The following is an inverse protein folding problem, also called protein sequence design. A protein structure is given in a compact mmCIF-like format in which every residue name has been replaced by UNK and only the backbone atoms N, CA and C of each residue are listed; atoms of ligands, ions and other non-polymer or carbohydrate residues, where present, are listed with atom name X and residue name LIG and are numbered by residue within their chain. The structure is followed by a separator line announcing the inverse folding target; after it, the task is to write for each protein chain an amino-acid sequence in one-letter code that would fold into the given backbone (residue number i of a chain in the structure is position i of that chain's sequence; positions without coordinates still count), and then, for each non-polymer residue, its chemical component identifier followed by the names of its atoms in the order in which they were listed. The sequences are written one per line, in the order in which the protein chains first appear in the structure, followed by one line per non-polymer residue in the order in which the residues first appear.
data_IF_911793315647
#
_entry.id   IF_911793315647
#
_cell.length_a   1.000
_cell.length_b   1.000
_cell.length_c   1.000
_cell.angle_alpha   90.00
_cell.angle_beta   90.00
_cell.angle_gamma   90.00
#
_symmetry.space_group_name_H-M   'P 1'
#
loop_
_entity.id
_entity.type
_entity.pdbx_description
1 polymer ?
#
# COMPACT_ATOMS: atom_id res chain seq x y z
N UNK A 1 -5.75 2.18 12.07
CA UNK A 1 -4.45 3.37 11.84
C UNK A 1 -5.10 4.05 10.83
N UNK A 2 -4.94 4.99 10.51
CA UNK A 2 -5.32 5.36 8.82
C UNK A 2 -4.13 5.80 8.53
N UNK A 3 -3.83 5.58 6.99
CA UNK A 3 -2.49 5.59 6.20
C UNK A 3 -3.03 6.73 4.96
N UNK A 4 -2.09 7.63 4.12
CA UNK A 4 -2.17 8.01 3.14
C UNK A 4 -1.41 7.53 1.98
N UNK A 5 -1.50 7.50 0.55
CA UNK A 5 -0.61 6.39 -0.55
C UNK A 5 -0.69 7.01 -1.85
N UNK A 6 0.45 7.05 -2.08
CA UNK A 6 0.95 7.83 -3.49
C UNK A 6 0.76 6.91 -4.22
N UNK A 7 0.47 7.15 -5.54
CA UNK A 7 -0.09 6.13 -6.49
C UNK A 7 0.86 6.47 -7.72
N UNK A 8 1.44 5.40 -8.24
CA UNK A 8 2.19 6.08 -9.30
C UNK A 8 1.91 4.71 -10.81
N UNK A 9 1.80 5.06 -11.86
CA UNK A 9 1.66 4.16 -13.06
C UNK A 9 3.40 3.54 -13.41
N UNK A 10 3.45 2.45 -13.04
CA UNK A 10 4.58 1.48 -13.07
C UNK A 10 4.50 0.97 -14.72
N UNK A 11 5.52 0.10 -15.16
CA UNK A 11 5.42 -0.50 -16.40
C UNK A 11 4.41 -1.64 -16.38
N UNK A 12 4.25 -1.68 -17.89
CA UNK A 12 3.34 -3.10 -18.19
C UNK A 12 1.70 -3.36 -17.33
N UNK A 13 1.37 -2.09 -17.33
CA UNK A 13 -0.28 -1.71 -16.39
C UNK A 13 -0.31 -1.42 -14.93
N UNK A 14 0.84 -2.01 -14.62
CA UNK A 14 1.08 -2.25 -13.33
C UNK A 14 0.79 -0.36 -12.56
N UNK A 15 0.18 -0.86 -10.97
CA UNK A 15 0.63 0.02 -9.97
C UNK A 15 1.27 0.06 -8.89
N UNK A 16 1.79 0.84 -8.50
CA UNK A 16 3.07 1.12 -7.43
C UNK A 16 2.21 2.12 -6.75
N UNK A 17 2.39 1.75 -5.54
CA UNK A 17 1.71 2.38 -4.55
C UNK A 17 3.13 2.88 -3.18
N UNK A 18 2.97 4.01 -2.43
CA UNK A 18 3.81 4.38 -1.44
C UNK A 18 3.29 4.75 0.14
N UNK A 19 2.99 4.39 0.76
CA UNK A 19 2.96 5.18 2.42
C UNK A 19 3.10 6.06 2.39
N UNK A 20 2.92 7.17 2.20
CA UNK A 20 3.66 8.42 2.76
C UNK A 20 4.09 8.49 4.33
N UNK A 21 2.93 8.20 5.27
CA UNK A 21 3.36 7.97 6.79
C UNK A 21 4.38 6.63 7.32
N UNK A 22 4.97 6.12 6.02
CA UNK A 22 5.26 4.81 6.36
C UNK A 22 6.57 4.34 4.84
N UNK A 23 7.12 5.36 4.44
CA UNK A 23 8.21 5.04 3.02
C UNK A 23 8.77 3.47 2.80
N UNK A 24 9.10 2.74 4.18
CA UNK A 24 9.30 1.52 3.87
C UNK A 24 7.57 0.75 3.12
N UNK A 25 6.88 1.50 3.11
CA UNK A 25 5.68 0.26 2.55
C UNK A 25 5.43 0.68 1.36
N UNK A 26 6.08 -0.20 0.66
CA UNK A 26 5.90 -0.18 -1.20
C UNK A 26 5.36 -0.90 -1.32
N UNK A 27 4.34 -1.11 -2.62
CA UNK A 27 4.30 -2.46 -3.12
C UNK A 27 2.99 -2.58 -4.21
N UNK A 28 2.92 -3.22 -4.79
CA UNK A 28 2.08 -3.31 -6.13
C UNK A 28 1.18 -3.65 -6.25
N UNK A 29 0.15 -3.48 -7.91
CA UNK A 29 -0.74 -4.41 -8.14
C UNK A 29 -1.36 -4.20 -9.64
N UNK A 30 -2.33 -4.80 -10.27
CA UNK A 30 -2.20 -4.58 -11.61
C UNK A 30 -3.86 -3.99 -11.33
N UNK A 31 -4.56 -3.63 -10.09
CA UNK A 31 -5.57 -3.15 -10.08
C UNK A 31 -5.64 -2.37 -8.91
N UNK A 32 -6.38 -1.12 -8.65
CA UNK A 32 -6.20 -0.80 -6.67
C UNK A 32 -6.49 -1.35 -5.73
N UNK A 33 -7.82 -1.85 -6.15
CA UNK A 33 -7.83 -2.95 -5.14
C UNK A 33 -6.52 -4.26 -4.88
N UNK A 34 -6.24 -4.94 -5.95
CA UNK A 34 -5.16 -5.70 -5.63
C UNK A 34 -3.82 -5.01 -4.68
N UNK A 35 -3.68 -3.49 -5.18
CA UNK A 35 -2.47 -2.68 -4.43
C UNK A 35 -3.11 -2.18 -3.51
N UNK A 36 -4.32 -1.85 -3.37
CA UNK A 36 -4.53 -1.49 -1.85
C UNK A 36 -4.34 -3.02 -0.76
N UNK A 37 -4.71 -4.43 -1.09
CA UNK A 37 -4.73 -5.17 -0.31
C UNK A 37 -3.02 -5.53 0.20
N UNK A 38 -2.37 -5.49 -1.27
CA UNK A 38 -0.59 -5.85 -0.81
C UNK A 38 -0.28 -4.49 0.10
N UNK A 39 -0.62 -3.50 -0.04
CA UNK A 39 0.18 -2.52 0.99
C UNK A 39 -0.56 -2.50 2.30
N UNK A 40 -1.81 -2.52 2.89
CA UNK A 40 -2.08 -3.30 3.92
C UNK A 40 -1.51 -4.50 4.56
N UNK A 41 -0.73 -5.63 3.75
CA UNK A 41 -0.05 -6.37 4.28
C UNK A 41 1.35 -6.01 4.15
N UNK A 42 1.23 -4.91 3.43
CA UNK A 42 2.97 -4.82 4.07
C UNK A 42 3.27 -3.72 5.04
N UNK A 43 1.89 -2.71 5.36
CA UNK A 43 2.41 -1.90 6.44
C UNK A 43 1.97 -3.15 7.90
N UNK A 44 1.24 -4.16 7.82
CA UNK A 44 0.76 -4.92 8.96
C UNK A 44 2.58 -5.49 8.83
N UNK A 45 3.05 -5.96 8.00
CA UNK A 45 4.47 -6.88 7.99
C UNK A 45 5.38 -5.83 8.80
N UNK A 46 5.68 -4.50 8.37
CA UNK A 46 6.47 -3.53 8.77
C UNK A 46 6.21 -3.13 10.18
N UNK A 47 5.18 -2.68 10.49
CA UNK A 47 4.45 -2.41 11.94
C UNK A 47 4.51 -3.75 13.15
N UNK A 48 4.43 -4.73 12.53
CA UNK A 48 4.54 -5.85 13.30
C UNK A 48 2.68 -6.24 14.12
N UNK A 49 2.17 -5.17 13.76
CA UNK A 49 0.33 -5.34 14.38
C UNK A 49 -0.43 -5.66 13.04
N UNK A 50 -1.26 -6.39 14.13
CA UNK A 50 -2.20 -7.15 13.15
C UNK A 50 -3.36 -6.21 12.98
N UNK A 51 -3.72 -5.18 13.75
CA UNK A 51 -4.56 -4.51 13.92
C UNK A 51 -5.23 -3.59 12.59
N UNK A 52 -6.60 -3.79 12.53
CA UNK A 52 -6.76 -3.25 11.17
C UNK A 52 -6.82 -2.19 10.56
N UNK A 53 -6.25 -1.81 9.32
CA UNK A 53 -5.26 -0.81 8.64
C UNK A 53 -6.08 0.06 7.75
N UNK A 54 -6.36 1.18 7.53
CA UNK A 54 -7.23 1.71 6.18
C UNK A 54 -6.43 2.70 5.59
N UNK A 55 -6.25 2.58 4.62
CA UNK A 55 -5.72 3.25 3.61
C UNK A 55 -6.54 4.07 3.05
N UNK A 56 -6.34 5.05 2.47
CA UNK A 56 -6.48 6.22 2.11
C UNK A 56 -6.35 6.53 0.53
N UNK A 57 -6.64 6.44 -0.69
CA UNK A 57 -6.35 6.14 -2.12
C UNK A 57 -6.88 7.79 -2.43
#
# INVERSE_FOLDING_TARGET
MEYTVTIEQGENGWLVGQVNELPAAISQGKTLEDLKANLIDAVQLITGTKEKVYICI
#
